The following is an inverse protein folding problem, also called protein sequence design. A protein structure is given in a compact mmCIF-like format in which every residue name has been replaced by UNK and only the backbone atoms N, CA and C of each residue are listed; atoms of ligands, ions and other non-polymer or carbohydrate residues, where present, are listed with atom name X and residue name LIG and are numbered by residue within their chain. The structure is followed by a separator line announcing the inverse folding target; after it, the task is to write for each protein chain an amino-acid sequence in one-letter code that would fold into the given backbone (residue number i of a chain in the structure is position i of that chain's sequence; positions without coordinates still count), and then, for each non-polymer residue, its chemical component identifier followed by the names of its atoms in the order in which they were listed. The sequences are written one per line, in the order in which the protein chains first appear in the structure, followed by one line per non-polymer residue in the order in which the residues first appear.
data_IF_940399846914
#
_entry.id   IF_940399846914
#
_cell.length_a   1.000
_cell.length_b   1.000
_cell.length_c   1.000
_cell.angle_alpha   90.00
_cell.angle_beta   90.00
_cell.angle_gamma   90.00
#
_symmetry.space_group_name_H-M   'P 1'
#
loop_
_entity.id
_entity.type
_entity.pdbx_description
1 polymer ?
#
# COMPACT_ATOMS: atom_id res chain seq x y z
N UNK A 1 7.51 44.30 5.40
CA UNK A 1 6.49 43.21 5.87
C UNK A 1 6.49 42.16 4.66
N UNK A 2 6.53 41.20 4.62
CA UNK A 2 6.14 39.89 3.43
C UNK A 2 4.76 39.91 3.29
N UNK A 3 4.53 39.87 2.53
CA UNK A 3 2.77 39.46 2.09
C UNK A 3 2.90 38.12 1.72
N UNK A 4 1.87 38.24 2.78
CA UNK A 4 1.27 36.00 2.93
C UNK A 4 0.03 35.89 1.77
N UNK A 5 0.34 34.76 1.46
CA UNK A 5 -0.10 34.88 -0.23
C UNK A 5 -1.31 33.21 0.34
N UNK A 6 -2.53 33.41 0.09
CA UNK A 6 -3.18 31.85 0.10
C UNK A 6 -2.97 30.82 -0.60
N UNK A 7 -2.39 29.92 0.54
CA UNK A 7 -2.43 28.40 -0.02
C UNK A 7 -3.17 27.59 -1.20
N UNK A 8 -4.16 27.85 -1.22
CA UNK A 8 -4.87 27.52 -2.44
C UNK A 8 -4.84 28.86 -3.67
N UNK A 9 -5.11 29.72 -3.52
CA UNK A 9 -5.87 30.63 -4.40
C UNK A 9 -4.06 31.56 -4.97
N UNK A 10 -3.08 31.81 -4.12
CA UNK A 10 -2.15 32.27 -4.22
C UNK A 10 -2.36 34.09 -4.19
N UNK A 11 -3.37 34.83 -3.73
CA UNK A 11 -3.97 35.88 -3.54
C UNK A 11 -3.49 36.49 -2.41
N UNK A 12 -3.12 37.79 -2.16
CA UNK A 12 -2.72 38.55 -0.86
C UNK A 12 -3.70 37.97 0.33
N UNK A 13 -3.28 37.62 1.61
CA UNK A 13 -4.16 37.71 2.70
C UNK A 13 -3.94 38.87 3.37
N UNK A 14 -5.16 39.34 4.10
CA UNK A 14 -5.26 40.40 4.64
C UNK A 14 -6.16 39.67 5.78
N UNK A 15 -5.89 40.69 7.08
CA UNK A 15 -6.35 40.10 8.30
C UNK A 15 -4.78 39.21 9.33
N UNK A 16 -5.51 38.31 9.96
CA UNK A 16 -4.63 37.66 11.27
C UNK A 16 -3.47 37.04 10.80
N UNK A 17 -2.47 37.45 11.19
CA UNK A 17 -1.05 36.60 10.81
C UNK A 17 -0.96 35.30 10.95
N UNK A 18 -2.32 34.31 11.75
CA UNK A 18 -2.08 33.28 11.64
C UNK A 18 -2.43 32.64 10.25
N UNK A 19 -3.58 33.47 10.08
CA UNK A 19 -4.36 33.01 8.32
C UNK A 19 -3.57 32.54 7.34
N UNK A 20 -4.04 31.72 6.65
CA UNK A 20 -2.93 30.93 5.60
C UNK A 20 -3.96 30.65 4.29
N UNK A 21 -5.60 31.30 4.58
CA UNK A 21 -6.11 31.34 3.37
C UNK A 21 -6.74 32.30 3.03
N UNK A 22 -7.59 33.20 2.00
CA UNK A 22 -7.73 34.47 1.82
C UNK A 22 -9.36 34.84 2.57
N UNK A 23 -10.23 33.17 2.36
CA UNK A 23 -11.13 32.95 2.38
C UNK A 23 -11.56 31.31 3.11
N UNK A 24 -12.64 31.46 3.35
CA UNK A 24 -13.31 30.11 4.00
C UNK A 24 -13.42 28.97 2.79
N UNK A 25 -13.91 29.25 1.53
CA UNK A 25 -13.55 28.79 0.45
C UNK A 25 -12.32 28.44 0.16
N UNK A 26 -11.79 28.89 0.06
CA UNK A 26 -10.06 28.39 -0.55
C UNK A 26 -9.60 27.23 0.77
N UNK A 27 -9.60 27.93 2.34
CA UNK A 27 -9.41 26.64 2.95
C UNK A 27 -10.46 25.10 2.75
N UNK A 28 -11.54 25.26 2.27
CA UNK A 28 -12.57 23.99 2.47
C UNK A 28 -11.87 23.54 1.05
N UNK A 29 -12.04 24.12 0.09
CA UNK A 29 -11.40 23.60 -0.93
C UNK A 29 -9.69 22.92 -1.03
N UNK A 30 -8.81 23.40 -0.16
CA UNK A 30 -7.38 22.90 -0.19
C UNK A 30 -7.78 21.83 0.84
N UNK A 31 -8.31 21.54 1.63
CA UNK A 31 -8.58 20.38 2.55
C UNK A 31 -8.98 19.46 1.93
N UNK A 32 -9.91 19.50 0.65
CA UNK A 32 -10.91 18.67 -0.08
C UNK A 32 -10.04 17.91 -0.82
N UNK A 33 -9.29 18.86 -1.34
CA UNK A 33 -8.21 18.42 -2.36
C UNK A 33 -7.10 17.51 -1.95
N UNK A 34 -6.87 18.04 -1.06
CA UNK A 34 -5.47 17.09 -0.18
C UNK A 34 -5.99 15.69 0.32
N UNK A 35 -7.23 15.66 1.09
CA UNK A 35 -8.06 14.22 2.14
C UNK A 35 -8.27 13.46 0.68
N UNK A 36 -8.66 13.97 -0.92
CA UNK A 36 -9.12 12.96 -1.67
C UNK A 36 -7.93 12.74 -2.72
N UNK A 37 -7.03 13.56 -2.51
CA UNK A 37 -5.72 12.71 -2.69
C UNK A 37 -4.70 11.47 -2.11
N UNK A 38 -4.77 11.83 -0.29
CA UNK A 38 -4.64 10.74 0.24
C UNK A 38 -5.72 9.55 -0.01
N UNK A 39 -7.02 9.55 0.13
CA UNK A 39 -7.92 8.61 -0.05
C UNK A 39 -7.82 7.76 -1.22
N UNK A 40 -7.36 8.81 -2.29
CA UNK A 40 -7.25 7.84 -3.84
C UNK A 40 -6.05 7.08 -3.62
N UNK A 41 -4.68 7.50 -2.64
CA UNK A 41 -3.79 6.40 -2.64
C UNK A 41 -4.03 5.01 -1.64
N UNK A 42 -4.57 5.40 -1.02
CA UNK A 42 -5.23 4.30 0.34
C UNK A 42 -5.71 3.41 -0.59
N UNK A 43 -7.07 3.48 -1.26
CA UNK A 43 -7.68 2.64 -2.35
C UNK A 43 -7.14 2.29 -2.88
N UNK A 44 -6.03 2.67 -4.10
CA UNK A 44 -5.05 1.79 -4.98
C UNK A 44 -4.12 0.68 -4.21
N UNK A 45 -3.69 1.32 -3.17
CA UNK A 45 -2.98 0.18 -2.83
C UNK A 45 -3.74 -0.95 -1.94
N UNK A 46 -4.95 -0.10 -1.12
CA UNK A 46 -5.84 -1.37 -0.61
C UNK A 46 -5.96 -2.66 -1.99
N UNK A 47 -6.48 -1.87 -3.50
CA UNK A 47 -6.67 -2.62 -3.84
C UNK A 47 -5.97 -3.49 -5.04
N UNK A 48 -4.28 -3.35 -4.64
CA UNK A 48 -3.51 -3.61 -5.22
C UNK A 48 -3.48 -4.92 -3.85
N UNK A 49 -3.49 -4.71 -2.78
CA UNK A 49 -3.09 -5.78 -1.37
C UNK A 49 -4.46 -6.86 -1.43
N UNK A 50 -5.72 -6.21 -2.03
CA UNK A 50 -6.77 -7.74 -1.95
C UNK A 50 -6.80 -8.42 -3.27
N UNK A 51 -5.73 -7.81 -4.72
CA UNK A 51 -5.63 -8.38 -5.47
C UNK A 51 -4.52 -9.64 -5.16
N UNK A 52 -3.33 -9.33 -4.72
CA UNK A 52 -2.10 -10.29 -4.36
C UNK A 52 -2.81 -11.77 -3.32
N UNK A 53 -3.69 -11.08 -1.89
CA UNK A 53 -4.38 -11.91 -0.88
C UNK A 53 -5.01 -12.36 -2.03
N UNK A 54 -6.00 -12.49 -3.08
CA UNK A 54 -6.64 -13.26 -3.62
C UNK A 54 -5.87 -14.20 -4.37
N UNK A 55 -5.10 -13.62 -5.32
CA UNK A 55 -4.02 -14.59 -6.35
C UNK A 55 -3.36 -15.78 -5.35
N UNK A 56 -2.64 -15.25 -3.93
CA UNK A 56 -2.44 -16.15 -3.25
C UNK A 56 -3.26 -17.31 -2.53
N UNK A 57 -4.46 -16.82 -2.54
CA UNK A 57 -5.22 -17.77 -2.20
C UNK A 57 -6.10 -18.63 -3.09
N UNK A 58 -5.70 -18.32 -4.14
CA UNK A 58 -6.37 -18.94 -5.11
C UNK A 58 -5.12 -20.20 -5.10
N UNK A 59 -4.30 -19.79 -5.35
CA UNK A 59 -3.19 -20.89 -5.80
C UNK A 59 -2.68 -21.71 -4.51
N UNK A 60 -2.88 -21.43 -3.51
CA UNK A 60 -2.90 -22.42 -1.62
C UNK A 60 -4.55 -22.00 -1.21
N UNK A 61 -5.11 -23.28 -1.82
CA UNK A 61 -6.17 -23.48 -1.09
C UNK A 61 -6.66 -24.59 0.19
N UNK A 62 -5.29 -25.52 0.20
CA UNK A 62 -5.25 -26.06 1.30
C UNK A 62 -4.25 -25.66 2.36
N UNK A 63 -4.01 -24.23 2.26
CA UNK A 63 -3.12 -23.78 3.26
C UNK A 63 -1.33 -23.68 3.26
N UNK A 64 -1.59 -24.99 1.79
CA UNK A 64 0.44 -25.35 1.49
C UNK A 64 0.25 -25.34 0.25
N UNK A 65 1.09 -24.20 -0.66
CA UNK A 65 1.54 -25.03 -2.01
C UNK A 65 2.72 -24.25 -2.65
N UNK A 66 2.39 -24.29 -3.72
CA UNK A 66 3.73 -23.73 -4.77
C UNK A 66 3.60 -22.80 -5.61
N UNK A 67 4.24 -22.33 -6.11
CA UNK A 67 3.94 -21.40 -7.38
C UNK A 67 5.32 -20.79 -7.45
N UNK A 68 5.24 -20.52 -9.18
CA UNK A 68 6.78 -20.18 -9.82
C UNK A 68 6.53 -18.45 -10.03
N UNK A 69 7.54 -17.43 -9.70
CA UNK A 69 7.42 -16.10 -10.04
C UNK A 69 7.08 -15.75 -11.29
N UNK A 70 6.94 -16.64 -12.57
CA UNK A 70 6.01 -16.59 -13.52
C UNK A 70 4.72 -16.75 -13.86
N UNK A 71 4.09 -17.31 -12.58
CA UNK A 71 2.80 -17.68 -12.52
C UNK A 71 2.38 -16.41 -12.00
N UNK A 72 2.91 -15.96 -10.66
CA UNK A 72 2.37 -15.09 -9.77
C UNK A 72 2.72 -13.65 -11.13
N UNK A 73 3.25 -13.41 -11.08
CA UNK A 73 3.21 -12.39 -12.46
C UNK A 73 2.48 -12.18 -13.60
N UNK A 74 2.06 -13.71 -14.07
CA UNK A 74 1.12 -13.46 -14.46
C UNK A 74 -0.59 -13.33 -14.55
N UNK A 75 -0.77 -13.73 -13.19
CA UNK A 75 -1.88 -13.01 -12.24
C UNK A 75 -2.18 -11.80 -11.86
N UNK A 76 -0.88 -11.08 -12.00
CA UNK A 76 -0.73 -9.95 -11.89
C UNK A 76 -0.34 -9.51 -10.25
N UNK A 77 0.45 -10.89 -9.56
CA UNK A 77 1.02 -10.45 -8.50
C UNK A 77 2.11 -9.15 -8.41
N UNK A 78 2.03 -8.04 -7.00
CA UNK A 78 2.80 -6.95 -7.21
C UNK A 78 3.48 -7.02 -5.77
N UNK A 79 5.06 -7.97 -6.30
CA UNK A 79 5.95 -8.40 -5.31
C UNK A 79 5.83 -7.22 -4.43
N UNK A 80 5.87 -5.89 -4.09
CA UNK A 80 6.12 -4.40 -3.79
C UNK A 80 5.00 -4.56 -2.39
N UNK A 81 4.46 -4.61 -2.56
CA UNK A 81 3.32 -4.66 -2.07
C UNK A 81 3.22 -6.27 -0.86
N UNK A 82 3.12 -5.68 0.40
CA UNK A 82 2.97 -7.07 1.78
C UNK A 82 2.20 -6.44 2.62
N UNK A 83 2.02 -6.81 3.78
CA UNK A 83 1.10 -6.05 4.91
C UNK A 83 2.77 -6.71 5.96
N UNK A 84 3.13 -7.56 6.07
CA UNK A 84 3.55 -8.38 7.35
C UNK A 84 4.79 -9.21 6.37
N UNK A 85 6.19 -8.97 7.92
CA UNK A 85 7.22 -10.33 6.93
C UNK A 85 7.92 -10.87 8.53
N UNK A 86 8.50 -12.21 8.23
CA UNK A 86 8.59 -13.29 9.26
C UNK A 86 10.16 -13.24 8.95
N UNK A 87 10.83 -12.76 9.83
CA UNK A 87 12.54 -13.84 9.51
C UNK A 87 12.59 -14.96 10.00
N UNK A 88 12.89 -16.05 9.71
CA UNK A 88 13.42 -17.43 10.70
C UNK A 88 14.43 -17.51 11.15
N UNK A 89 15.14 -17.93 11.91
CA UNK A 89 16.25 -18.07 12.41
C UNK A 89 17.66 -18.21 11.45
N UNK A 90 17.12 -19.02 10.46
CA UNK A 90 18.11 -19.62 9.36
C UNK A 90 18.02 -18.57 8.44
N UNK A 91 17.05 -17.24 8.76
CA UNK A 91 17.43 -16.34 7.76
C UNK A 91 16.45 -15.99 6.90
N UNK A 92 15.41 -16.89 6.44
CA UNK A 92 14.41 -16.83 5.71
C UNK A 92 13.62 -16.27 5.75
N UNK A 93 12.99 -15.09 4.96
CA UNK A 93 12.45 -13.93 4.78
C UNK A 93 10.94 -14.70 4.30
N UNK A 94 9.54 -14.71 5.30
CA UNK A 94 8.32 -14.88 4.55
C UNK A 94 7.94 -13.40 4.43
N UNK A 95 7.03 -13.27 3.37
CA UNK A 95 6.16 -12.02 3.43
C UNK A 95 4.90 -12.15 2.96
N UNK A 96 4.08 -11.33 4.01
CA UNK A 96 2.71 -11.95 4.19
C UNK A 96 1.88 -11.06 3.41
N UNK A 97 0.74 -11.04 2.83
CA UNK A 97 -0.64 -10.38 2.65
C UNK A 97 -1.48 -10.78 3.10
N UNK A 98 -1.80 -10.18 4.34
CA UNK A 98 -3.00 -10.40 5.23
C UNK A 98 -2.22 -11.83 5.91
N UNK A 99 -2.84 -13.19 5.62
CA UNK A 99 -3.08 -14.24 6.16
C UNK A 99 -2.10 -15.64 5.37
N UNK A 100 -2.23 -14.45 4.19
CA UNK A 100 -1.47 -15.62 2.86
C UNK A 100 0.28 -15.22 3.28
N UNK A 101 0.99 -15.86 3.04
CA UNK A 101 2.56 -16.18 2.71
C UNK A 101 3.17 -16.45 1.63
N UNK A 102 3.90 -16.40 1.60
CA UNK A 102 4.97 -16.86 0.35
C UNK A 102 6.89 -16.42 0.90
N UNK A 103 7.41 -17.79 0.18
CA UNK A 103 9.08 -17.55 0.93
C UNK A 103 9.99 -18.29 -0.59
N UNK A 104 10.89 -17.53 -1.26
CA UNK A 104 11.34 -18.21 -1.94
C UNK A 104 12.45 -19.49 -1.43
N UNK A 105 12.37 -20.18 -2.38
CA UNK A 105 12.70 -21.62 -2.42
C UNK A 105 14.14 -21.96 -1.92
N UNK A 106 15.36 -22.43 -1.06
CA UNK A 106 16.71 -22.15 -1.08
C UNK A 106 17.32 -22.78 -2.72
N UNK A 107 17.07 -23.61 -2.91
CA UNK A 107 17.28 -24.18 -4.94
C UNK A 107 16.94 -23.73 -5.44
N UNK A 108 16.09 -22.70 -5.69
CA UNK A 108 15.47 -21.89 -6.94
C UNK A 108 14.45 -20.52 -6.26
N UNK A 109 15.03 -19.96 -6.59
CA UNK A 109 14.69 -18.27 -5.83
C UNK A 109 13.43 -18.11 -6.98
N UNK A 110 13.26 -18.71 -7.88
CA UNK A 110 12.07 -18.25 -9.25
C UNK A 110 10.34 -19.44 -8.72
N UNK A 111 10.84 -20.08 -7.73
CA UNK A 111 9.76 -20.69 -7.15
C UNK A 111 9.60 -20.07 -5.73
N UNK A 112 8.37 -20.06 -5.33
CA UNK A 112 7.69 -19.78 -4.04
C UNK A 112 6.72 -20.83 -3.54
N UNK A 113 7.46 -21.08 -2.27
CA UNK A 113 6.58 -21.84 -1.04
C UNK A 113 5.30 -20.86 -0.49
N UNK A 114 4.00 -21.64 -0.80
CA UNK A 114 2.84 -20.57 -0.43
C UNK A 114 2.54 -21.02 1.08
N UNK A 115 2.44 -20.47 1.55
CA UNK A 115 1.54 -20.55 3.62
C UNK A 115 0.44 -19.94 3.79
N UNK A 116 -0.10 -20.21 4.46
CA UNK A 116 -1.58 -19.61 5.18
C UNK A 116 -0.47 -19.56 7.04
N UNK A 117 -0.66 -18.25 7.26
CA UNK A 117 -0.58 -18.13 8.78
C UNK A 117 -2.58 -18.54 9.40
N UNK A 118 -2.44 -19.51 10.60
CA UNK A 118 -3.82 -19.71 11.20
C UNK A 118 -4.03 -18.48 12.33
N UNK A 119 -2.55 -18.12 12.46
CA UNK A 119 -3.08 -17.51 14.02
C UNK A 119 -3.57 -15.67 13.82
N UNK A 120 -4.05 -15.60 12.80
CA UNK A 120 -5.00 -14.23 12.75
C UNK A 120 -6.14 -14.43 12.99
#
# INVERSE_FOLDING_TARGET
MEERKCLYCGEPIIGRMDKKFCCDSCRNSYNYEKNHKQITVVRNINAILARNHNILQELNPNGKGFASKQQLTEKGFDFKYFTSTYTTKAGAVYHYVYDQGYVPKENNPDQFLLVKNTEF
#
